data_IF_502886182469
#
_entry.id   IF_502886182469
#
_cell.length_a   1.000
_cell.length_b   1.000
_cell.length_c   1.000
_cell.angle_alpha   90.00
_cell.angle_beta   90.00
_cell.angle_gamma   90.00
#
_symmetry.space_group_name_H-M   'P 1'
#
loop_
_entity.id
_entity.type
_entity.pdbx_description
1 polymer ?
#
# COMPACT_ATOMS: atom_id res chain seq x y z
N UNK A 1 -9.93 0.17 -27.68
CA UNK A 1 -9.16 0.04 -26.55
C UNK A 1 -9.34 -0.51 -25.23
N UNK A 2 -8.98 -1.22 -24.63
CA UNK A 2 -9.19 -1.61 -23.19
C UNK A 2 -7.87 -1.03 -22.30
N UNK A 3 -8.12 -0.19 -21.07
CA UNK A 3 -7.08 0.23 -20.34
C UNK A 3 -6.63 -0.27 -18.93
N UNK A 4 -5.46 -0.45 -18.61
CA UNK A 4 -5.86 -1.01 -16.77
C UNK A 4 -4.28 -0.53 -16.36
N UNK A 5 -4.70 -0.06 -15.04
CA UNK A 5 -3.33 0.44 -14.61
C UNK A 5 -2.63 -0.64 -13.58
N UNK A 6 -1.58 -0.82 -13.70
CA UNK A 6 -1.32 -1.71 -11.95
C UNK A 6 0.12 -1.53 -11.30
N UNK A 7 0.93 -2.15 -10.38
CA UNK A 7 1.82 -1.44 -9.72
C UNK A 7 1.76 -2.06 -8.67
N UNK A 8 3.04 -1.40 -8.00
CA UNK A 8 3.04 -2.43 -6.40
C UNK A 8 3.52 -1.77 -5.27
N UNK A 9 3.49 -2.08 -4.09
CA UNK A 9 4.04 -1.30 -3.11
C UNK A 9 3.73 0.21 -2.69
N UNK A 10 4.00 1.49 -3.16
CA UNK A 10 3.45 2.54 -3.19
C UNK A 10 2.69 3.10 -4.41
N UNK A 11 2.69 2.26 -5.33
CA UNK A 11 1.47 2.19 -6.21
C UNK A 11 -0.12 2.38 -5.76
N UNK A 12 -0.19 1.16 -4.47
CA UNK A 12 -1.18 1.29 -4.17
C UNK A 12 -1.60 3.07 -3.44
N UNK A 13 -0.82 4.17 -3.61
CA UNK A 13 -1.42 5.35 -3.30
C UNK A 13 -2.01 5.80 -4.88
N UNK A 14 -0.74 5.44 -5.16
CA UNK A 14 -0.73 6.28 -7.12
C UNK A 14 -2.07 5.72 -8.06
N UNK A 15 -1.97 4.47 -7.66
CA UNK A 15 -3.06 4.00 -8.74
C UNK A 15 -4.29 4.05 -8.23
N UNK A 16 -5.47 4.28 -7.16
CA UNK A 16 -6.06 4.95 -6.89
C UNK A 16 -6.76 6.45 -6.93
N UNK A 17 -5.55 7.05 -6.74
CA UNK A 17 -4.98 8.25 -7.20
C UNK A 17 -5.57 8.46 -8.81
N UNK A 18 -5.13 7.93 -9.30
CA UNK A 18 -4.80 8.11 -10.85
C UNK A 18 -6.36 7.71 -11.36
N UNK A 19 -6.84 6.02 -10.90
CA UNK A 19 -8.20 5.99 -11.42
C UNK A 19 -8.96 6.89 -10.99
N UNK A 20 -9.09 7.62 -10.10
CA UNK A 20 -10.13 8.65 -9.36
C UNK A 20 -10.00 9.62 -10.55
N UNK A 21 -8.99 10.28 -11.46
CA UNK A 21 -9.22 11.18 -12.02
C UNK A 21 -8.77 10.87 -13.19
N UNK A 22 -8.90 9.91 -13.73
CA UNK A 22 -9.28 9.26 -14.96
C UNK A 22 -10.81 9.38 -15.08
N UNK A 23 -11.47 8.85 -13.74
CA UNK A 23 -12.90 8.30 -14.30
C UNK A 23 -13.61 9.85 -14.15
N UNK A 24 -12.68 10.61 -13.46
CA UNK A 24 -13.76 12.41 -13.01
C UNK A 24 -13.49 12.74 -14.54
N UNK A 25 -12.06 12.75 -15.02
CA UNK A 25 -12.17 13.38 -16.39
C UNK A 25 -12.94 13.05 -17.49
N UNK A 26 -13.31 11.52 -17.03
CA UNK A 26 -14.10 10.66 -18.37
C UNK A 26 -15.47 11.28 -18.30
N UNK A 27 -15.93 11.35 -17.23
CA UNK A 27 -17.44 11.74 -16.10
C UNK A 27 -17.42 13.17 -17.03
N UNK A 28 -16.43 14.30 -16.82
CA UNK A 28 -16.53 15.30 -17.33
C UNK A 28 -16.32 15.87 -18.41
N UNK A 29 -16.05 15.17 -19.60
CA UNK A 29 -15.50 14.73 -20.97
C UNK A 29 -14.20 15.49 -20.62
N UNK A 30 -13.28 15.78 -19.86
CA UNK A 30 -11.97 16.38 -19.81
C UNK A 30 -11.11 15.69 -20.91
N UNK A 31 -10.57 16.08 -22.03
CA UNK A 31 -9.63 15.64 -23.14
C UNK A 31 -10.13 14.33 -23.75
N UNK A 32 -8.92 13.09 -23.79
CA UNK A 32 -8.89 11.80 -24.20
C UNK A 32 -9.62 10.85 -23.29
N UNK A 33 -11.13 10.45 -23.89
CA UNK A 33 -11.40 9.71 -23.07
C UNK A 33 -11.11 8.28 -23.16
N UNK A 34 -10.58 7.97 -21.61
CA UNK A 34 -9.57 7.08 -21.97
C UNK A 34 -10.60 5.26 -20.51
N UNK A 35 -10.15 4.30 -21.65
CA UNK A 35 -11.48 3.25 -21.46
C UNK A 35 -10.70 2.39 -19.93
N UNK A 36 -10.44 3.11 -18.82
CA UNK A 36 -10.35 2.49 -18.00
C UNK A 36 -11.13 1.25 -17.40
N UNK A 37 -10.88 -0.13 -16.94
CA UNK A 37 -11.43 -1.05 -17.12
C UNK A 37 -11.20 -1.89 -15.44
N UNK A 38 -9.99 -1.03 -14.86
CA UNK A 38 -9.79 -1.48 -14.07
C UNK A 38 -8.28 -1.81 -13.25
N UNK A 39 -7.75 -1.82 -12.10
CA UNK A 39 -6.50 -1.77 -11.47
C UNK A 39 -6.28 -2.58 -9.87
N UNK A 40 -5.28 -2.58 -10.07
CA UNK A 40 -4.12 -3.53 -8.98
C UNK A 40 -3.63 -2.85 -7.81
N UNK A 41 -3.02 -3.41 -6.86
CA UNK A 41 -2.84 -2.90 -5.20
C UNK A 41 -2.11 -3.80 -4.58
N UNK A 42 -0.70 -3.64 -3.89
CA UNK A 42 -0.31 -4.00 -2.60
C UNK A 42 -0.04 -3.55 -1.53
N UNK A 43 0.08 -4.27 -0.25
CA UNK A 43 -0.36 -4.12 0.91
C UNK A 43 0.15 -3.53 2.51
N UNK A 44 -0.26 -3.25 3.53
CA UNK A 44 0.34 -3.51 4.57
C UNK A 44 -0.16 -4.08 6.08
N UNK A 45 0.97 -3.99 7.06
CA UNK A 45 1.24 -4.33 8.36
C UNK A 45 0.59 -5.13 9.60
N UNK A 46 1.20 -4.98 10.57
CA UNK A 46 1.43 -5.72 11.91
C UNK A 46 0.99 -6.82 12.53
N UNK A 47 -0.35 -7.72 11.88
CA UNK A 47 -0.53 -8.75 13.14
C UNK A 47 -0.36 -10.32 11.70
N UNK A 48 0.31 -9.91 10.83
CA UNK A 48 1.44 -10.81 10.04
C UNK A 48 2.44 -11.25 10.37
N UNK A 49 2.91 -9.98 11.66
CA UNK A 49 4.35 -10.98 12.05
C UNK A 49 4.26 -11.49 12.79
N UNK A 50 2.87 -11.41 13.85
CA UNK A 50 2.92 -12.45 14.78
C UNK A 50 2.58 -13.74 14.04
N UNK A 51 1.41 -13.75 13.12
CA UNK A 51 0.54 -15.03 12.50
C UNK A 51 1.94 -15.93 11.95
N UNK A 52 3.03 -15.77 11.13
CA UNK A 52 3.96 -16.39 10.71
C UNK A 52 5.61 -15.99 11.68
N UNK A 53 5.22 -15.95 13.13
CA UNK A 53 6.00 -16.19 13.85
C UNK A 53 7.77 -15.53 13.83
N UNK A 54 7.35 -14.24 13.07
CA UNK A 54 8.76 -13.60 13.11
C UNK A 54 8.99 -12.24 14.35
N UNK A 55 7.89 -12.47 15.42
CA UNK A 55 8.02 -12.01 16.71
C UNK A 55 7.34 -12.45 17.58
N UNK A 56 7.75 -12.72 19.27
CA UNK A 56 7.15 -13.37 19.82
C UNK A 56 5.63 -12.71 20.42
N UNK A 57 4.83 -13.19 21.54
CA UNK A 57 3.88 -12.24 21.51
C UNK A 57 3.83 -11.32 22.74
N UNK A 58 5.08 -11.18 23.70
CA UNK A 58 5.82 -10.17 24.21
C UNK A 58 5.85 -8.83 23.54
N UNK A 59 6.48 -9.50 22.20
CA UNK A 59 7.05 -7.63 21.43
C UNK A 59 5.69 -7.45 20.53
N UNK A 60 5.04 -8.28 20.03
CA UNK A 60 3.48 -8.32 19.76
C UNK A 60 2.75 -7.15 20.76
N UNK A 61 2.83 -7.58 21.81
CA UNK A 61 1.82 -6.68 22.88
C UNK A 61 2.31 -5.34 23.22
N UNK A 62 3.82 -5.32 22.99
CA UNK A 62 4.34 -4.09 23.08
C UNK A 62 4.53 -2.97 22.05
N UNK A 63 4.79 -3.51 20.71
CA UNK A 63 5.01 -2.83 20.09
C UNK A 63 2.70 -2.34 19.30
N UNK A 64 1.86 -3.16 19.75
CA UNK A 64 0.80 -2.82 19.57
C UNK A 64 0.30 -1.23 20.44
N UNK A 65 0.87 -1.25 21.25
CA UNK A 65 0.77 -0.25 22.19
C UNK A 65 0.95 1.71 20.86
N UNK A 66 1.50 1.29 20.58
CA UNK A 66 1.14 2.22 19.48
C UNK A 66 0.62 2.29 18.26
N UNK A 67 -0.49 1.63 18.41
CA UNK A 67 -1.33 1.56 17.24
C UNK A 67 -2.85 2.95 17.76
N UNK A 68 -3.21 2.39 19.22
CA UNK A 68 -4.37 4.13 19.61
C UNK A 68 -3.50 4.78 19.17
N UNK A 69 -2.20 5.67 19.37
CA UNK A 69 -1.65 7.09 19.10
C UNK A 69 -1.70 7.07 17.38
N UNK A 70 -1.39 6.04 16.68
CA UNK A 70 -1.09 6.02 14.86
C UNK A 70 -2.53 6.05 14.46
N UNK A 71 -3.48 5.44 14.76
CA UNK A 71 -4.86 5.96 14.56
C UNK A 71 -5.68 7.53 14.88
N UNK A 72 -5.50 7.52 16.07
CA UNK A 72 -5.38 8.71 16.54
C UNK A 72 -5.25 9.97 15.60
N UNK A 73 -3.45 9.85 15.53
CA UNK A 73 -3.08 10.55 14.64
C UNK A 73 -3.15 10.83 12.83
N UNK A 74 -3.60 9.64 12.71
CA UNK A 74 -4.38 9.59 10.92
C UNK A 74 -5.42 10.11 11.03
N UNK A 75 -6.28 9.83 11.93
CA UNK A 75 -8.05 10.40 11.72
C UNK A 75 -7.69 12.17 11.82
N UNK A 76 -6.58 12.75 11.98
CA UNK A 76 -6.38 14.28 12.26
C UNK A 76 -5.77 14.64 11.25
N UNK A 77 -5.76 14.18 9.70
CA UNK A 77 -4.52 14.37 8.84
C UNK A 77 -4.92 15.45 7.79
N UNK A 78 -5.37 16.57 8.33
CA UNK A 78 -6.29 18.00 7.44
C UNK A 78 -5.01 18.61 6.94
N UNK A 79 -3.45 18.27 7.25
CA UNK A 79 -2.82 19.29 6.24
C UNK A 79 -1.26 18.68 6.33
N UNK A 80 0.08 19.20 6.19
CA UNK A 80 1.17 18.52 5.99
C UNK A 80 2.26 18.26 7.05
N UNK A 81 1.66 19.21 8.49
CA UNK A 81 1.94 18.93 9.64
C UNK A 81 1.79 18.15 10.65
N UNK A 82 0.26 17.43 10.27
CA UNK A 82 -0.31 15.79 10.95
C UNK A 82 -0.30 14.83 10.15
N UNK A 83 0.01 14.79 8.81
CA UNK A 83 0.60 14.34 8.27
C UNK A 83 1.41 13.33 8.10
N UNK A 84 2.60 14.38 8.87
CA UNK A 84 4.06 14.54 9.03
C UNK A 84 4.08 13.68 10.52
N UNK A 85 3.28 13.88 11.25
CA UNK A 85 3.54 14.03 12.54
C UNK A 85 2.41 12.16 12.73
N UNK A 86 1.53 11.79 12.02
CA UNK A 86 1.06 10.35 11.80
C UNK A 86 2.33 9.70 11.46
N UNK A 87 2.91 10.14 10.82
CA UNK A 87 3.92 8.82 9.36
C UNK A 87 5.05 8.62 10.55
N UNK A 88 5.36 9.71 11.28
CA UNK A 88 6.47 9.50 12.36
C UNK A 88 6.44 8.41 13.43
N UNK A 89 4.73 8.66 13.77
CA UNK A 89 4.03 7.78 15.23
C UNK A 89 3.88 6.41 14.62
N UNK A 90 3.25 6.38 13.14
CA UNK A 90 3.00 5.27 12.90
C UNK A 90 4.01 4.20 12.24
N UNK A 91 5.25 5.17 11.92
CA UNK A 91 6.19 4.64 11.38
C UNK A 91 7.39 3.94 12.48
N UNK A 92 7.17 4.08 13.28
CA UNK A 92 7.54 3.44 14.68
C UNK A 92 7.05 2.23 14.75
N UNK A 93 5.99 1.90 14.79
CA UNK A 93 5.58 0.37 15.00
C UNK A 93 6.24 -0.66 13.58
N UNK A 94 6.72 -0.51 12.18
CA UNK A 94 7.07 -0.86 11.32
C UNK A 94 8.91 -1.42 11.45
N UNK A 95 9.04 0.27 12.15
CA UNK A 95 10.49 0.07 12.42
C UNK A 95 10.62 -0.79 13.71
N UNK A 96 9.89 -1.18 14.97
CA UNK A 96 10.02 -2.32 16.13
C UNK A 96 10.10 -3.43 15.87
N UNK A 97 8.96 -4.02 14.54
CA UNK A 97 8.86 -5.14 13.93
C UNK A 97 10.64 -5.46 13.27
N UNK A 98 10.87 -4.40 12.71
CA UNK A 98 11.91 -4.55 11.59
C UNK A 98 13.21 -4.50 12.30
N UNK A 99 13.10 -4.01 13.59
CA UNK A 99 14.76 -4.19 14.32
C UNK A 99 14.63 -5.77 14.97
N UNK A 100 13.16 -5.95 15.07
CA UNK A 100 13.01 -7.80 15.74
C UNK A 100 13.41 -8.88 15.34
N UNK A 101 12.94 -8.72 13.96
CA UNK A 101 12.80 -9.50 12.91
C UNK A 101 14.17 -9.66 12.22
N UNK A 102 15.05 -8.88 12.16
CA UNK A 102 16.41 -8.62 11.41
C UNK A 102 16.14 -8.88 9.95
N UNK A 103 17.36 -8.75 9.36
CA UNK A 103 17.30 -8.84 7.93
C UNK A 103 17.86 -10.45 7.88
N UNK A 104 16.33 -11.46 7.98
CA UNK A 104 16.91 -12.67 8.03
C UNK A 104 17.73 -13.31 6.81
N UNK A 105 18.21 -12.16 5.92
CA UNK A 105 19.34 -12.61 4.84
C UNK A 105 19.76 -11.71 4.88
N UNK A 106 21.40 -12.06 4.11
CA UNK A 106 21.88 -11.14 3.86
C UNK A 106 21.54 -9.85 3.18
N UNK A 107 21.46 -8.21 3.61
CA UNK A 107 21.06 -7.40 2.97
C UNK A 107 21.65 -6.90 2.21
N UNK A 108 21.34 -6.93 0.42
CA UNK A 108 22.61 -6.34 -0.09
C UNK A 108 21.82 -5.38 -0.83
N UNK A 109 22.49 -4.21 -0.70
CA UNK A 109 22.39 -2.80 -1.06
C UNK A 109 21.15 -1.92 0.23
N UNK A 110 20.49 -0.51 -0.50
CA UNK A 110 19.64 0.03 0.04
C UNK A 110 17.85 -0.56 0.39
N UNK A 111 18.17 -1.65 -0.81
CA UNK A 111 16.44 -2.37 -0.93
C UNK A 111 16.24 -3.71 -0.89
N UNK A 112 17.63 -4.53 0.16
CA UNK A 112 18.15 -5.81 -0.03
C UNK A 112 17.79 -6.45 -0.85
N UNK A 113 18.10 -5.94 -2.51
CA UNK A 113 18.27 -6.69 -3.58
C UNK A 113 19.57 -6.91 -4.46
N UNK A 114 20.04 -7.72 -4.72
CA UNK A 114 21.49 -6.99 -6.03
C UNK A 114 20.56 -6.21 -6.94
N UNK A 115 21.12 -5.36 -7.26
CA UNK A 115 20.63 -4.48 -8.09
C UNK A 115 22.21 -4.23 -9.05
N UNK A 116 23.15 -4.50 -8.87
CA UNK A 116 24.45 -4.57 -9.88
C UNK A 116 24.06 -4.96 -11.13
N UNK A 117 23.79 -6.07 -11.54
CA UNK A 117 23.66 -6.08 -13.25
C UNK A 117 22.63 -4.55 -13.95
N UNK A 118 21.40 -4.69 -13.37
CA UNK A 118 20.64 -3.11 -13.87
C UNK A 118 21.47 -1.83 -13.49
N UNK A 119 22.30 -1.58 -12.62
CA UNK A 119 23.11 -0.83 -12.52
C UNK A 119 24.12 -0.92 -13.73
N UNK A 120 25.03 -1.76 -13.66
CA UNK A 120 25.99 -2.07 -14.92
C UNK A 120 24.83 -1.75 -16.04
N UNK A 121 23.80 -2.16 -16.68
CA UNK A 121 23.30 -2.58 -17.67
C UNK A 121 23.12 -0.93 -18.03
N UNK A 122 22.11 0.12 -17.10
CA UNK A 122 21.93 1.43 -17.15
C UNK A 122 22.96 2.84 -17.56
N UNK A 123 24.07 2.09 -16.55
CA UNK A 123 25.32 2.79 -16.51
C UNK A 123 25.14 3.94 -15.65
N UNK A 124 26.31 4.61 -14.69
CA UNK A 124 26.16 5.40 -13.94
C UNK A 124 25.62 6.95 -14.00
N UNK A 125 25.27 7.15 -15.14
CA UNK A 125 24.55 8.34 -15.89
C UNK A 125 23.05 8.40 -15.53
N UNK A 126 22.34 7.15 -15.11
CA UNK A 126 20.82 7.47 -14.78
C UNK A 126 20.39 7.30 -13.80
N UNK A 127 21.13 7.23 -12.53
CA UNK A 127 20.77 7.09 -11.12
C UNK A 127 21.11 8.44 -10.23
N UNK A 128 20.87 9.54 -10.81
CA UNK A 128 21.09 10.80 -9.90
C UNK A 128 19.75 11.49 -9.32
N UNK A 129 19.73 11.20 -8.62
CA UNK A 129 18.16 11.92 -7.38
C UNK A 129 16.92 11.02 -7.14
N UNK A 130 16.92 9.40 -6.54
CA UNK A 130 16.41 9.36 -5.95
C UNK A 130 15.86 9.16 -4.64
N UNK A 131 16.95 10.30 -3.74
CA UNK A 131 16.49 10.62 -2.46
C UNK A 131 15.56 11.85 -2.28
N UNK A 132 15.42 12.37 -3.67
CA UNK A 132 14.33 13.87 -3.11
C UNK A 132 13.36 13.60 -3.70
N UNK A 133 12.88 12.74 -4.19
CA UNK A 133 11.48 12.53 -4.08
C UNK A 133 10.77 11.71 -2.92
N UNK A 134 11.47 10.81 -2.44
CA UNK A 134 11.11 10.20 -1.17
C UNK A 134 10.88 10.97 -0.20
N UNK A 135 11.51 12.25 0.08
CA UNK A 135 11.40 12.92 1.31
C UNK A 135 10.25 13.86 0.87
N UNK A 136 10.40 14.40 -0.12
CA UNK A 136 8.94 15.15 -0.90
C UNK A 136 7.99 14.52 -0.43
N UNK A 137 7.43 13.17 -0.90
CA UNK A 137 6.53 12.36 -0.39
C UNK A 137 5.98 12.25 0.93
N UNK A 138 6.57 12.14 1.65
CA UNK A 138 6.39 11.69 3.49
C UNK A 138 5.22 12.08 3.58
N UNK A 139 4.43 13.65 3.15
CA UNK A 139 3.57 14.12 3.72
C UNK A 139 2.13 13.61 3.22
N UNK A 140 2.62 12.18 1.87
CA UNK A 140 1.51 11.52 1.23
C UNK A 140 1.05 10.32 1.86
N UNK A 141 2.19 9.58 2.64
CA UNK A 141 2.29 8.25 3.28
C UNK A 141 1.05 8.07 4.00
N UNK A 142 0.25 8.87 5.11
CA UNK A 142 -0.77 9.02 5.84
C UNK A 142 -2.00 9.38 5.28
N UNK A 143 -1.79 9.25 3.95
CA UNK A 143 -3.09 9.94 3.03
C UNK A 143 -4.16 8.76 2.85
N UNK A 144 -5.38 9.03 3.24
CA UNK A 144 -6.27 7.53 2.54
C UNK A 144 -6.68 7.87 1.17
N UNK A 145 -5.95 7.31 0.31
CA UNK A 145 -6.26 7.23 -1.13
C UNK A 145 -7.44 5.91 -1.86
N UNK A 146 -7.71 5.45 -0.86
CA UNK A 146 -9.03 3.76 -0.56
C UNK A 146 -9.99 4.47 -0.70
N UNK A 147 -10.28 5.53 -0.16
CA UNK A 147 -11.92 6.36 -0.03
C UNK A 147 -12.56 6.73 -1.30
N UNK A 148 -11.66 6.45 -2.32
CA UNK A 148 -12.31 6.98 -4.27
C UNK A 148 -12.65 5.48 -4.81
N UNK A 149 -12.36 4.15 -4.20
CA UNK A 149 -12.66 2.86 -4.64
C UNK A 149 -13.91 2.37 -5.08
N UNK A 150 -14.95 2.63 -3.64
CA UNK A 150 -16.21 2.11 -3.78
C UNK A 150 -17.03 3.08 -5.03
N UNK A 151 -16.71 4.31 -4.90
CA UNK A 151 -16.93 4.87 -6.43
C UNK A 151 -16.50 4.41 -7.74
N UNK A 152 -15.33 4.05 -7.78
CA UNK A 152 -14.98 3.35 -8.96
C UNK A 152 -15.76 1.69 -9.71
N UNK A 153 -16.15 1.13 -8.61
CA UNK A 153 -16.79 -0.55 -8.54
C UNK A 153 -17.87 0.13 -8.75
N UNK A 154 -18.76 0.76 -8.05
CA UNK A 154 -20.03 1.03 -8.23
C UNK A 154 -20.43 1.44 -10.13
N UNK A 155 -19.45 2.30 -10.29
CA UNK A 155 -19.19 2.75 -12.05
C UNK A 155 -18.79 1.55 -12.77
N UNK A 156 -18.45 0.41 -12.03
CA UNK A 156 -18.27 -1.40 -13.06
C UNK A 156 -16.74 -1.18 -13.32
N UNK A 157 -15.72 -0.15 -12.80
CA UNK A 157 -14.11 -0.41 -12.74
C UNK A 157 -13.85 -1.69 -11.86
N UNK A 158 -13.07 -2.55 -12.57
CA UNK A 158 -13.20 -3.76 -12.00
C UNK A 158 -11.65 -3.79 -10.89
N UNK A 159 -11.49 -3.98 -9.44
CA UNK A 159 -10.21 -4.07 -8.87
C UNK A 159 -9.66 -5.11 -8.50
N UNK A 160 -8.79 -5.86 -8.70
CA UNK A 160 -7.77 -7.05 -8.22
C UNK A 160 -6.42 -6.43 -6.94
N UNK A 161 -6.69 -7.12 -6.16
CA UNK A 161 -5.85 -6.73 -5.04
C UNK A 161 -5.08 -7.96 -4.84
N UNK A 162 -3.73 -8.02 -5.26
CA UNK A 162 -2.59 -9.01 -5.07
C UNK A 162 -1.76 -8.44 -3.81
N UNK A 163 -1.69 -10.12 -3.20
CA UNK A 163 -0.76 -10.02 -2.14
C UNK A 163 0.95 -11.12 -2.08
N UNK A 164 1.87 -10.70 -1.58
CA UNK A 164 3.04 -11.84 -1.72
C UNK A 164 2.38 -12.57 -0.18
N UNK A 165 2.47 -14.03 0.04
CA UNK A 165 2.62 -14.35 1.11
C UNK A 165 3.64 -14.16 2.33
N UNK A 166 4.59 -13.90 1.75
CA UNK A 166 5.81 -13.70 2.23
C UNK A 166 5.99 -12.18 2.70
N UNK A 167 5.67 -11.31 1.89
CA UNK A 167 6.25 -9.84 2.09
C UNK A 167 5.28 -9.20 3.21
N UNK A 168 6.35 -8.61 4.09
CA UNK A 168 6.25 -8.16 5.78
C UNK A 168 5.91 -6.80 5.57
N UNK A 169 6.70 -6.02 4.61
CA UNK A 169 5.99 -4.22 4.84
C UNK A 169 4.59 -4.31 4.32
N UNK A 170 4.41 -5.16 3.14
CA UNK A 170 2.54 -5.03 2.46
C UNK A 170 2.01 -6.51 2.39
N UNK A 171 2.07 -7.12 3.57
CA UNK A 171 1.47 -8.68 3.76
C UNK A 171 -0.13 -8.47 3.44
N UNK A 172 -0.24 -9.74 3.14
CA UNK A 172 -1.40 -10.34 2.45
C UNK A 172 -2.93 -10.43 3.83
N UNK A 173 -2.96 -10.38 4.99
CA UNK A 173 -3.38 -10.52 5.86
C UNK A 173 -4.38 -8.91 5.86
N UNK A 174 -3.50 -7.76 6.03
CA UNK A 174 -3.92 -6.48 5.69
C UNK A 174 -5.10 -5.94 4.60
N UNK A 175 -4.38 -6.64 3.58
CA UNK A 175 -5.12 -6.65 2.47
C UNK A 175 -6.54 -7.25 2.46
N UNK A 176 -6.74 -8.23 2.96
CA UNK A 176 -7.93 -9.04 3.10
C UNK A 176 -8.89 -7.88 4.56
N UNK A 177 -8.50 -7.83 5.12
CA UNK A 177 -9.06 -6.96 6.41
C UNK A 177 -9.32 -5.68 5.78
N UNK A 178 -8.96 -4.33 5.15
CA UNK A 178 -9.47 -3.34 4.63
C UNK A 178 -10.38 -3.62 3.40
N UNK A 179 -9.95 -4.47 2.16
CA UNK A 179 -10.97 -4.93 1.31
C UNK A 179 -12.31 -5.79 1.81
N UNK A 180 -12.26 -6.05 3.33
CA UNK A 180 -13.33 -6.75 3.80
C UNK A 180 -14.25 -5.67 4.50
N UNK A 181 -13.61 -4.60 4.96
CA UNK A 181 -13.88 -4.05 5.79
C UNK A 181 -14.26 -2.77 4.85
N UNK A 182 -14.54 -2.68 3.47
CA UNK A 182 -14.51 -1.41 2.53
C UNK A 182 -16.04 -1.07 2.13
N UNK A 183 -16.38 -0.59 2.26
CA UNK A 183 -18.35 -0.42 2.19
C UNK A 183 -18.34 0.15 0.57
N UNK A 184 -19.47 -0.92 -0.13
CA UNK A 184 -19.70 -0.61 -1.45
C UNK A 184 -21.09 -1.80 -1.38
N UNK A 185 -21.61 -1.47 -2.52
CA UNK A 185 -22.81 -2.14 -3.12
C UNK A 185 -22.43 -3.73 -3.01
N UNK A 186 -21.72 -4.30 -3.15
CA UNK A 186 -21.09 -6.05 -3.62
C UNK A 186 -20.13 -5.94 -2.39
N UNK A 187 -19.62 -5.72 -1.08
CA UNK A 187 -19.67 -6.17 -0.07
C UNK A 187 -19.83 -7.06 0.56
N UNK A 188 -21.33 -7.63 0.61
CA UNK A 188 -21.60 -8.36 1.39
C UNK A 188 -21.37 -9.99 0.25
N UNK A 189 -21.76 -9.78 -0.53
CA UNK A 189 -21.51 -10.84 -1.41
C UNK A 189 -19.86 -11.12 -1.54
N UNK A 190 -19.15 -10.20 -1.84
CA UNK A 190 -17.59 -10.34 -1.25
C UNK A 190 -16.95 -11.43 -0.14
N UNK A 191 -17.57 -10.85 0.94
CA UNK A 191 -17.17 -10.89 2.28
C UNK A 191 -17.63 -12.72 2.47
N UNK A 192 -19.45 -12.73 1.73
CA UNK A 192 -19.54 -14.10 2.29
C UNK A 192 -19.11 -15.13 0.55
N UNK A 193 -18.80 -15.08 0.14
CA UNK A 193 -17.58 -15.62 -1.16
C UNK A 193 -16.73 -16.51 -0.57
N UNK A 194 -16.43 -17.98 -1.28
CA UNK A 194 -15.71 -18.65 -0.29
C UNK A 194 -14.23 -18.71 -1.24
N UNK A 195 -13.36 -18.90 -0.39
CA UNK A 195 -12.31 -18.61 -0.74
C UNK A 195 -11.96 -19.98 -1.73
N UNK A 196 -11.17 -19.84 -2.84
CA UNK A 196 -10.75 -20.57 -3.97
C UNK A 196 -9.40 -20.82 -4.20
N UNK A 197 -8.44 -21.96 -3.94
CA UNK A 197 -7.30 -22.20 -4.39
C UNK A 197 -7.65 -21.45 -5.80
N UNK A 198 -6.49 -20.65 -6.43
CA UNK A 198 -5.91 -20.38 -7.67
C UNK A 198 -5.20 -21.18 -8.15
N UNK A 199 -5.36 -21.94 -8.86
CA UNK A 199 -5.00 -23.37 -9.97
C UNK A 199 -4.30 -22.65 -11.57
#
# INVERSE_FOLDING_TARGET
MTFYITGESYAGHYIPAFANRVHQGNKANEGIHINLKGFAIGNAYTDYALEMNLIGKSDYERINRFIPPCEFAINGTDGKASCMAAYMVCNNIFNSIMKLVGTKNECEGKLCYDFLNLEKFFGDKAVRHLDTVYEAMLTDWMRNLEVGIPALLEDGINVLIYAGEYDLICNWLRNLRWVHSMEWSGQKDFVSSSETSFV
#
